data_IF_687996128544
#
_entry.id   IF_687996128544
#
_cell.length_a   1.000
_cell.length_b   1.000
_cell.length_c   1.000
_cell.angle_alpha   90.00
_cell.angle_beta   90.00
_cell.angle_gamma   90.00
#
_symmetry.space_group_name_H-M   'P 1'
#
loop_
_entity.id
_entity.type
_entity.pdbx_description
1 polymer ?
#
# COMPACT_ATOMS: atom_id res chain seq x y z
N UNK A 1 -29.35 -10.69 -8.10
CA UNK A 1 -28.53 -8.94 -7.88
C UNK A 1 -29.98 -8.03 -7.15
N UNK A 2 -28.84 -7.48 -6.51
CA UNK A 2 -29.90 -6.35 -5.36
C UNK A 2 -29.99 -5.25 -6.00
N UNK A 3 -31.13 -5.21 -5.85
CA UNK A 3 -31.53 -3.85 -7.12
C UNK A 3 -30.89 -2.47 -6.04
N UNK A 4 -30.20 -1.24 -6.52
CA UNK A 4 -29.64 -0.17 -5.89
C UNK A 4 -30.84 0.82 -5.91
N UNK A 5 -31.54 0.63 -4.61
CA UNK A 5 -32.45 1.85 -4.49
C UNK A 5 -31.80 3.65 -4.05
N UNK A 6 -31.88 4.09 -4.76
CA UNK A 6 -31.49 5.47 -4.89
C UNK A 6 -31.97 5.91 -3.06
N UNK A 7 -31.25 6.54 -2.37
CA UNK A 7 -31.61 7.53 -1.00
C UNK A 7 -31.55 6.42 -0.33
N UNK A 8 -31.35 4.96 0.15
CA UNK A 8 -31.18 4.01 0.76
C UNK A 8 -29.67 3.67 1.25
N UNK A 9 -29.07 4.61 1.64
CA UNK A 9 -27.88 4.46 2.73
C UNK A 9 -27.57 4.02 3.94
N UNK A 10 -28.48 2.75 4.18
CA UNK A 10 -28.62 2.26 5.45
C UNK A 10 -27.29 2.21 6.13
N UNK A 11 -27.26 3.23 7.12
CA UNK A 11 -26.22 3.11 8.28
C UNK A 11 -26.28 1.71 8.98
N UNK A 12 -25.16 1.10 8.99
CA UNK A 12 -25.50 0.01 9.82
C UNK A 12 -26.46 -0.13 11.03
N UNK A 13 -27.34 -1.09 10.95
CA UNK A 13 -28.21 -0.51 12.60
C UNK A 13 -27.45 -0.51 14.03
N UNK A 14 -26.50 -1.19 13.85
CA UNK A 14 -25.44 -1.63 14.86
C UNK A 14 -23.97 -0.68 14.43
N UNK A 15 -23.44 -0.13 15.13
CA UNK A 15 -21.80 0.36 14.85
C UNK A 15 -21.30 -1.14 14.65
N UNK A 16 -20.22 -1.31 14.30
CA UNK A 16 -19.15 -2.17 14.29
C UNK A 16 -19.01 -2.67 15.88
N UNK A 17 -19.11 -3.70 17.11
CA UNK A 17 -19.17 -3.89 18.19
C UNK A 17 -17.51 -3.17 18.36
N UNK A 18 -16.57 -3.46 17.80
CA UNK A 18 -15.54 -3.02 17.96
C UNK A 18 -14.58 -2.16 17.44
N UNK A 19 -15.17 -1.11 16.66
CA UNK A 19 -14.71 -0.58 15.82
C UNK A 19 -15.08 1.17 15.88
N UNK A 20 -14.61 1.92 17.07
CA UNK A 20 -14.99 3.14 17.08
C UNK A 20 -14.92 4.21 15.68
N UNK A 21 -15.35 5.36 15.23
CA UNK A 21 -15.57 5.95 14.13
C UNK A 21 -14.13 6.89 13.94
N UNK A 22 -13.40 7.20 15.10
CA UNK A 22 -11.92 7.60 15.56
C UNK A 22 -11.14 6.72 15.18
N UNK A 23 -11.00 5.27 15.86
CA UNK A 23 -10.14 3.83 14.95
C UNK A 23 -9.87 3.50 13.66
N UNK A 24 -11.53 3.59 12.93
CA UNK A 24 -11.60 4.01 11.87
C UNK A 24 -10.97 4.48 10.90
N UNK A 25 -10.88 5.85 11.36
CA UNK A 25 -10.38 7.42 10.82
C UNK A 25 -8.87 6.96 10.97
N UNK A 26 -8.45 6.74 12.16
CA UNK A 26 -6.56 6.31 12.22
C UNK A 26 -6.55 4.84 11.26
N UNK A 27 -6.90 4.05 11.38
CA UNK A 27 -6.86 2.58 10.43
C UNK A 27 -6.93 3.07 8.85
N UNK A 28 -7.88 3.81 8.61
CA UNK A 28 -7.82 4.70 7.25
C UNK A 28 -6.27 5.18 6.98
N UNK A 29 -5.97 6.03 7.99
CA UNK A 29 -4.54 7.10 7.95
C UNK A 29 -3.35 6.06 7.48
N UNK A 30 -3.41 4.90 8.70
CA UNK A 30 -2.20 4.03 8.26
C UNK A 30 -2.40 3.21 6.90
N UNK A 31 -3.70 2.94 6.32
CA UNK A 31 -3.63 2.30 5.65
C UNK A 31 -3.30 3.42 3.96
N UNK A 32 -3.42 4.15 3.90
CA UNK A 32 -3.08 5.54 3.33
C UNK A 32 -1.31 5.53 3.07
N UNK A 33 -0.82 5.50 4.76
CA UNK A 33 0.40 5.36 4.42
C UNK A 33 1.02 4.02 4.07
N UNK A 34 0.66 3.08 3.73
CA UNK A 34 0.81 1.76 3.50
C UNK A 34 0.70 1.72 1.95
N UNK A 35 -0.16 2.41 1.66
CA UNK A 35 -0.60 2.53 -0.26
C UNK A 35 0.73 3.56 -0.66
N UNK A 36 1.25 4.70 0.43
CA UNK A 36 2.29 5.54 -0.28
C UNK A 36 3.82 4.66 -0.13
N UNK A 37 4.01 3.67 0.22
CA UNK A 37 4.87 3.03 0.60
C UNK A 37 4.91 1.77 -0.85
N UNK A 38 3.96 1.31 -0.78
CA UNK A 38 3.40 0.58 -2.38
C UNK A 38 3.82 1.34 -3.67
N UNK A 39 3.14 2.08 -3.68
CA UNK A 39 3.64 2.97 -4.41
C UNK A 39 4.94 3.66 -4.97
N UNK A 40 5.84 4.05 -4.25
CA UNK A 40 7.54 4.34 -3.95
C UNK A 40 7.97 3.27 -4.40
N UNK A 41 7.41 2.09 -3.83
CA UNK A 41 8.04 1.04 -4.47
C UNK A 41 8.27 -0.03 -5.29
N UNK A 42 6.92 0.49 -6.19
CA UNK A 42 6.79 0.40 -8.17
C UNK A 42 7.63 1.55 -8.75
N UNK A 43 7.55 2.66 -7.91
CA UNK A 43 8.49 3.50 -8.89
C UNK A 43 9.71 3.25 -8.95
N UNK A 44 11.05 2.91 -7.57
CA UNK A 44 12.01 2.45 -8.06
C UNK A 44 12.32 1.17 -8.59
N UNK A 45 11.53 0.41 -8.67
CA UNK A 45 11.57 -0.75 -9.59
C UNK A 45 11.24 -0.61 -11.04
N UNK A 46 10.23 0.91 -11.05
CA UNK A 46 10.33 1.45 -12.45
C UNK A 46 11.55 2.16 -12.82
N UNK A 47 12.34 2.70 -12.43
CA UNK A 47 13.53 3.25 -12.39
C UNK A 47 14.61 2.12 -12.03
N UNK A 48 14.74 1.33 -11.58
CA UNK A 48 15.88 0.02 -11.46
C UNK A 48 15.65 -0.64 -13.02
N UNK A 49 14.53 -0.81 -13.67
CA UNK A 49 14.06 -0.99 -14.87
C UNK A 49 14.83 -0.32 -16.16
N UNK A 50 15.10 0.69 -15.71
CA UNK A 50 15.36 1.83 -16.58
C UNK A 50 16.88 1.90 -16.54
N UNK A 51 17.04 2.21 -15.69
CA UNK A 51 18.91 2.04 -15.17
C UNK A 51 19.75 1.15 -15.79
N UNK A 52 18.80 -0.66 -15.94
CA UNK A 52 19.27 -2.16 -16.23
C UNK A 52 19.39 -1.62 -18.32
N UNK A 53 18.48 -1.08 -18.41
CA UNK A 53 18.07 -0.55 -19.56
C UNK A 53 19.13 0.40 -20.50
N UNK A 54 19.91 1.16 -19.80
CA UNK A 54 20.77 2.12 -19.79
C UNK A 54 21.87 1.62 -19.56
N UNK A 55 22.32 0.50 -18.63
CA UNK A 55 23.59 -0.09 -18.45
C UNK A 55 24.18 0.69 -17.60
N UNK A 56 23.62 1.64 -16.39
CA UNK A 56 23.78 2.46 -15.28
C UNK A 56 23.77 1.77 -14.16
N UNK A 57 25.14 1.16 -14.25
CA UNK A 57 25.18 0.23 -12.76
C UNK A 57 25.23 1.04 -11.20
N UNK A 58 25.91 1.91 -11.46
CA UNK A 58 25.57 2.77 -9.67
C UNK A 58 23.82 3.08 -9.76
N UNK A 59 22.84 3.59 -10.47
CA UNK A 59 21.80 3.67 -10.82
C UNK A 59 21.23 1.96 -10.32
N UNK A 60 21.28 1.24 -11.12
CA UNK A 60 20.66 -0.35 -10.84
C UNK A 60 20.93 -0.43 -8.85
N UNK A 61 22.55 -0.17 -8.36
CA UNK A 61 22.75 -0.31 -7.00
C UNK A 61 22.00 0.31 -6.09
N UNK A 62 22.00 1.99 -6.61
CA UNK A 62 21.21 2.83 -5.47
C UNK A 62 19.74 2.05 -5.63
N UNK A 63 19.01 2.20 -6.90
CA UNK A 63 17.35 1.58 -6.52
C UNK A 63 18.00 0.37 -5.88
N UNK A 64 18.18 -1.03 -6.40
CA UNK A 64 18.01 -2.21 -5.57
C UNK A 64 18.53 -2.11 -4.29
N UNK A 65 19.06 -1.00 -3.27
CA UNK A 65 18.96 -0.68 -1.92
C UNK A 65 17.98 0.11 -1.60
N UNK A 66 17.59 1.48 -2.42
CA UNK A 66 16.13 1.63 -2.22
C UNK A 66 14.92 1.04 -2.27
N UNK A 67 14.33 0.13 -2.80
CA UNK A 67 14.10 -0.77 -2.96
C UNK A 67 13.71 -1.44 -1.65
N UNK A 68 14.79 -2.49 -1.34
CA UNK A 68 15.18 -3.17 -0.06
C UNK A 68 14.88 -2.92 1.80
N UNK A 69 15.20 -1.05 1.68
CA UNK A 69 14.70 -0.16 2.45
C UNK A 69 13.06 0.40 2.52
N UNK A 70 12.60 0.48 1.28
CA UNK A 70 11.15 0.73 1.68
C UNK A 70 10.33 -0.68 1.80
N UNK A 71 10.68 -1.47 1.04
CA UNK A 71 10.27 -3.30 1.84
C UNK A 71 10.47 -3.60 3.19
N UNK A 72 11.40 -3.02 3.70
CA UNK A 72 11.70 -3.52 5.31
C UNK A 72 11.12 -2.22 6.18
N UNK A 73 10.53 -1.00 5.93
CA UNK A 73 9.73 0.21 6.15
C UNK A 73 8.27 -0.44 6.27
N UNK A 74 7.69 -1.35 4.88
CA UNK A 74 6.25 -1.23 4.58
C UNK A 74 6.15 -2.76 5.12
N UNK A 75 7.65 -3.72 5.25
CA UNK A 75 7.05 -4.72 6.56
C UNK A 75 7.00 -4.31 8.02
N UNK A 76 7.87 -3.39 8.59
CA UNK A 76 7.56 -2.81 9.63
C UNK A 76 6.23 -2.34 10.03
N UNK A 77 5.58 -1.61 9.69
CA UNK A 77 4.76 -0.71 9.10
C UNK A 77 3.66 -1.60 9.06
N UNK A 78 3.33 -3.18 8.92
CA UNK A 78 2.69 -4.42 8.48
C UNK A 78 2.75 -4.77 10.09
N UNK A 79 3.65 -4.90 10.67
CA UNK A 79 4.14 -6.03 11.75
C UNK A 79 3.92 -5.26 13.17
N UNK A 80 3.52 -4.04 12.95
CA UNK A 80 3.30 -2.51 13.84
C UNK A 80 1.71 -2.68 14.15
N UNK A 81 0.73 -2.91 12.74
CA UNK A 81 -0.37 -2.91 12.64
C UNK A 81 -1.24 -4.19 12.30
N UNK A 82 -2.13 -4.86 13.15
CA UNK A 82 -2.66 -5.54 12.74
C UNK A 82 -3.03 -6.61 11.74
N UNK A 83 -4.32 -5.23 11.83
CA UNK A 83 -5.59 -4.94 10.75
C UNK A 83 -4.82 -4.66 9.03
N UNK A 84 -3.14 -4.65 8.83
CA UNK A 84 -2.81 -4.69 7.58
C UNK A 84 -2.17 -5.59 6.76
N UNK A 85 -2.45 -6.17 5.70
CA UNK A 85 -1.84 -6.95 4.70
C UNK A 85 -1.02 -6.83 4.26
N UNK A 86 0.10 -7.46 3.50
CA UNK A 86 0.93 -7.03 2.56
C UNK A 86 0.38 -7.60 1.21
N UNK A 87 0.34 -6.74 -0.09
CA UNK A 87 -0.25 -7.06 -1.13
C UNK A 87 1.06 -6.79 -2.13
N UNK A 88 1.49 -7.78 -2.54
CA UNK A 88 2.47 -7.80 -3.53
C UNK A 88 2.48 -7.43 -4.84
N UNK A 89 0.86 -7.16 -4.78
CA UNK A 89 0.61 -7.08 -6.72
C UNK A 89 0.75 -5.49 -6.47
N UNK A 90 0.58 -4.94 -5.76
CA UNK A 90 0.88 -2.83 -5.76
C UNK A 90 2.16 -2.63 -5.46
N UNK A 91 3.61 -3.90 -5.64
CA UNK A 91 4.82 -3.39 -5.75
C UNK A 91 4.92 -3.81 -7.32
N UNK A 92 4.38 -4.76 -7.89
CA UNK A 92 4.89 -4.89 -9.29
C UNK A 92 4.72 -4.25 -10.41
N UNK A 93 5.87 -3.95 -11.05
CA UNK A 93 5.00 -3.19 -12.58
C UNK A 93 4.39 -4.23 -13.29
N UNK A 94 3.42 -3.70 -13.91
CA UNK A 94 2.86 -4.29 -15.01
C UNK A 94 3.58 -3.87 -16.67
N UNK A 95 3.97 -5.14 -17.28
CA UNK A 95 4.32 -5.21 -18.52
C UNK A 95 3.55 -4.30 -19.76
#
# INVERSE_FOLDING_TARGET
>A
MTPFIDGVNTVPEKPFPDLTPEQAIKNGQVQAKQRNYERAIRQAKKQLAMAKRLGDEQGINRFNQLIKGRQARLRQLIKDNDFLTRDYSREQIRS
#
